data_IF_720561979288
#
_entry.id   IF_720561979288
#
_cell.length_a   1.000
_cell.length_b   1.000
_cell.length_c   1.000
_cell.angle_alpha   90.00
_cell.angle_beta   90.00
_cell.angle_gamma   90.00
#
_symmetry.space_group_name_H-M   'P 1'
#
loop_
_entity.id
_entity.type
_entity.pdbx_description
1 polymer ?
#
# COMPACT_ATOMS: atom_id res chain seq x y z
N UNK A 1 -12.87 20.02 -26.72
CA UNK A 1 -12.52 19.19 -25.12
C UNK A 1 -14.17 19.08 -24.51
N UNK A 2 -14.80 18.56 -24.97
CA UNK A 2 -16.30 18.66 -24.60
C UNK A 2 -16.92 17.37 -23.34
N UNK A 3 -15.43 16.96 -23.01
CA UNK A 3 -15.33 15.04 -22.18
C UNK A 3 -15.20 15.54 -20.65
N UNK A 4 -14.55 16.93 -20.16
CA UNK A 4 -14.66 16.96 -18.69
C UNK A 4 -15.78 16.93 -18.20
N UNK A 5 -17.00 17.68 -19.00
CA UNK A 5 -18.43 17.81 -19.37
C UNK A 5 -18.97 16.48 -18.45
N UNK A 6 -18.65 15.47 -19.71
CA UNK A 6 -19.06 14.10 -19.71
C UNK A 6 -18.39 13.39 -17.69
N UNK A 7 -17.66 13.48 -17.64
CA UNK A 7 -16.74 13.06 -16.54
C UNK A 7 -18.09 13.05 -15.15
N UNK A 8 -17.93 14.86 -15.12
CA UNK A 8 -18.67 15.02 -14.04
C UNK A 8 -20.07 14.38 -14.37
N UNK A 9 -20.97 14.88 -15.30
CA UNK A 9 -22.40 13.92 -15.73
C UNK A 9 -22.64 12.64 -15.49
N UNK A 10 -21.10 11.66 -15.55
CA UNK A 10 -20.94 10.29 -15.09
C UNK A 10 -21.09 9.77 -13.81
N UNK A 11 -20.20 10.75 -12.98
CA UNK A 11 -20.25 10.93 -11.56
C UNK A 11 -21.79 10.96 -11.21
N UNK A 12 -22.47 12.20 -11.49
CA UNK A 12 -23.42 12.40 -11.03
C UNK A 12 -24.76 11.96 -11.19
N UNK A 13 -24.35 11.26 -12.33
CA UNK A 13 -25.64 10.06 -12.79
C UNK A 13 -25.47 8.57 -11.70
N UNK A 14 -24.36 7.66 -11.93
CA UNK A 14 -23.56 6.96 -10.89
C UNK A 14 -24.35 7.85 -9.42
N UNK A 15 -23.88 8.47 -9.16
CA UNK A 15 -24.58 9.14 -7.68
C UNK A 15 -26.27 9.10 -7.46
N UNK A 16 -26.84 9.93 -8.38
CA UNK A 16 -28.26 9.52 -8.40
C UNK A 16 -28.75 7.87 -8.94
N UNK A 17 -28.16 7.38 -9.43
CA UNK A 17 -28.61 5.96 -9.07
C UNK A 17 -27.95 5.25 -7.30
N UNK A 18 -27.28 5.60 -7.15
CA UNK A 18 -26.49 5.24 -5.70
C UNK A 18 -27.71 5.53 -4.99
N UNK A 19 -28.41 7.36 -4.76
CA UNK A 19 -29.09 8.12 -4.08
C UNK A 19 -30.33 7.17 -4.04
N UNK A 20 -30.96 6.44 -5.26
CA UNK A 20 -32.43 5.89 -5.82
C UNK A 20 -31.93 4.21 -4.86
N UNK A 21 -31.10 4.09 -4.78
CA UNK A 21 -30.76 2.40 -4.26
C UNK A 21 -31.05 2.81 -2.66
N UNK A 22 -30.50 4.00 -2.13
CA UNK A 22 -30.13 4.35 -0.83
C UNK A 22 -31.95 4.34 0.00
N UNK A 23 -32.46 5.70 -1.17
CA UNK A 23 -34.20 5.55 -0.92
C UNK A 23 -34.79 4.33 -0.99
N UNK A 24 -34.52 3.87 -1.92
CA UNK A 24 -34.88 2.44 -1.63
C UNK A 24 -35.12 1.14 -0.56
N UNK A 25 -34.07 1.65 0.39
CA UNK A 25 -33.62 0.25 1.04
C UNK A 25 -33.81 1.49 2.47
N UNK A 26 -34.30 2.39 2.30
CA UNK A 26 -34.37 3.69 3.48
C UNK A 26 -34.62 2.78 4.86
N UNK A 27 -35.48 1.86 5.31
CA UNK A 27 -36.20 1.45 5.81
C UNK A 27 -34.89 0.46 6.67
N UNK A 28 -34.21 -0.61 5.97
CA UNK A 28 -33.33 -1.82 6.09
C UNK A 28 -32.20 -0.46 6.95
N UNK A 29 -31.48 0.79 5.90
CA UNK A 29 -30.09 1.42 5.90
C UNK A 29 -30.85 2.10 7.25
N UNK A 30 -32.08 2.73 8.08
CA UNK A 30 -31.98 3.33 9.00
C UNK A 30 -31.95 2.35 10.42
N UNK A 31 -32.13 1.52 10.43
CA UNK A 31 -32.39 0.46 11.44
C UNK A 31 -30.52 0.12 11.60
N UNK A 32 -29.96 -0.32 10.74
CA UNK A 32 -28.53 -0.92 10.43
C UNK A 32 -27.74 0.84 11.02
N UNK A 33 -28.12 2.09 10.47
CA UNK A 33 -27.37 3.04 11.09
C UNK A 33 -27.67 3.39 12.35
N UNK A 34 -28.64 3.05 13.28
CA UNK A 34 -29.00 3.25 14.45
C UNK A 34 -28.24 2.17 15.32
N UNK A 35 -27.97 1.44 14.65
CA UNK A 35 -26.74 0.18 15.17
C UNK A 35 -26.11 0.69 16.34
N UNK A 36 -25.13 2.01 15.21
CA UNK A 36 -23.49 2.24 15.67
C UNK A 36 -23.78 3.82 15.03
N UNK A 37 -24.65 4.99 15.68
CA UNK A 37 -24.90 5.75 15.05
C UNK A 37 -23.38 6.87 15.37
N UNK A 38 -22.32 6.53 16.08
CA UNK A 38 -21.03 7.13 15.98
C UNK A 38 -20.19 7.19 14.91
N UNK A 39 -20.11 5.56 14.57
CA UNK A 39 -18.90 5.24 13.46
C UNK A 39 -19.79 5.63 12.22
N UNK A 40 -21.37 5.22 12.21
CA UNK A 40 -21.62 5.28 10.84
C UNK A 40 -22.27 6.65 10.07
N UNK A 41 -22.07 7.19 11.74
CA UNK A 41 -21.94 9.38 11.14
C UNK A 41 -20.38 9.28 10.06
N UNK A 42 -19.58 8.81 11.12
CA UNK A 42 -18.03 9.06 10.98
C UNK A 42 -17.71 8.82 9.33
N UNK A 43 -18.28 7.29 8.98
CA UNK A 43 -18.36 6.93 8.06
C UNK A 43 -18.66 8.08 6.55
N UNK A 44 -20.08 8.27 6.99
CA UNK A 44 -21.05 9.02 5.97
C UNK A 44 -19.87 10.79 5.62
N UNK A 45 -19.34 11.11 6.99
CA UNK A 45 -18.62 12.69 6.96
C UNK A 45 -17.72 12.35 6.51
N UNK A 46 -17.00 11.23 6.53
CA UNK A 46 -15.36 10.93 5.56
C UNK A 46 -15.86 10.28 3.81
N UNK A 47 -16.87 9.83 3.50
CA UNK A 47 -18.02 9.51 2.45
C UNK A 47 -17.90 10.96 1.52
N UNK A 48 -18.92 11.75 2.43
CA UNK A 48 -18.70 13.27 2.33
C UNK A 48 -17.64 14.02 1.24
N UNK A 49 -17.01 13.84 2.69
CA UNK A 49 -15.61 14.66 1.95
C UNK A 49 -14.29 13.79 1.18
N UNK A 50 -14.98 12.34 1.03
CA UNK A 50 -13.81 11.80 -0.41
C UNK A 50 -14.80 12.39 -1.27
N UNK A 51 -15.98 12.48 -1.56
CA UNK A 51 -16.89 13.14 -2.98
C UNK A 51 -16.54 14.78 -3.78
N UNK A 52 -16.49 15.18 -2.13
CA UNK A 52 -15.95 16.86 -1.97
C UNK A 52 -14.75 17.12 -2.83
N UNK A 53 -13.94 16.01 -2.31
CA UNK A 53 -12.69 16.17 -3.03
C UNK A 53 -12.37 15.56 -4.36
N UNK A 54 -12.89 14.34 -4.38
CA UNK A 54 -12.97 14.00 -6.13
C UNK A 54 -13.80 15.17 -7.16
N UNK A 55 -15.02 15.36 -6.94
CA UNK A 55 -15.42 16.54 -7.49
C UNK A 55 -14.40 17.94 -7.55
N UNK A 56 -13.96 18.15 -6.91
CA UNK A 56 -13.20 19.39 -6.86
C UNK A 56 -12.10 18.97 -7.63
N UNK A 57 -11.21 17.85 -7.27
CA UNK A 57 -10.42 17.35 -8.32
C UNK A 57 -10.64 18.00 -10.18
N UNK A 58 -12.07 17.26 -10.79
CA UNK A 58 -12.38 17.13 -11.38
C UNK A 58 -12.93 18.71 -12.46
N UNK A 59 -13.41 19.64 -11.32
CA UNK A 59 -13.96 20.72 -11.36
C UNK A 59 -12.73 21.89 -11.61
N UNK A 60 -11.69 21.85 -10.91
CA UNK A 60 -10.49 22.40 -11.04
C UNK A 60 -10.10 22.38 -12.58
N UNK A 61 -10.05 21.10 -13.23
CA UNK A 61 -9.69 20.73 -14.66
C UNK A 61 -10.28 21.69 -15.30
N UNK A 62 -11.63 21.48 -15.42
CA UNK A 62 -12.38 22.59 -16.00
C UNK A 62 -11.75 23.63 -17.08
N UNK A 63 -12.03 24.40 -15.89
CA UNK A 63 -11.25 26.20 -16.25
C UNK A 63 -9.69 25.89 -16.67
N UNK A 64 -9.09 24.88 -16.60
CA UNK A 64 -7.70 24.83 -17.33
C UNK A 64 -7.55 24.27 -18.58
N UNK A 65 -8.17 23.37 -18.88
CA UNK A 65 -9.10 22.99 -20.26
C UNK A 65 -9.24 24.36 -21.41
N UNK A 66 -10.18 25.37 -20.20
CA UNK A 66 -10.64 25.98 -21.07
C UNK A 66 -9.90 27.16 -21.39
N UNK A 67 -9.12 27.58 -20.88
CA UNK A 67 -7.91 28.09 -20.80
C UNK A 67 -6.87 28.03 -22.11
N UNK A 68 -6.65 26.43 -22.30
CA UNK A 68 -5.97 25.89 -23.04
C UNK A 68 -6.66 26.37 -24.79
N UNK A 69 -7.43 25.62 -24.73
CA UNK A 69 -8.59 26.00 -25.99
C UNK A 69 -8.67 27.56 -26.35
N UNK A 70 -8.48 28.40 -25.27
CA UNK A 70 -8.59 29.56 -25.89
C UNK A 70 -6.98 29.79 -26.29
N UNK A 71 -6.71 29.82 -25.97
CA UNK A 71 -4.84 29.93 -26.00
C UNK A 71 -4.38 29.26 -27.65
N UNK A 72 -5.02 27.79 -27.80
CA UNK A 72 -5.22 27.70 -29.24
C UNK A 72 -5.69 28.42 -29.92
N UNK A 73 -7.13 28.68 -29.65
CA UNK A 73 -7.73 29.42 -31.24
C UNK A 73 -7.49 31.06 -31.45
N UNK A 74 -6.93 31.51 -30.03
CA UNK A 74 -7.05 32.88 -30.22
C UNK A 74 -5.10 32.51 -30.97
N UNK A 75 -5.17 33.17 -32.12
CA UNK A 75 -3.91 33.88 -32.68
C UNK A 75 -3.65 35.18 -32.64
N UNK A 76 -3.85 35.53 -31.29
CA UNK A 76 -4.00 37.29 -31.08
C UNK A 76 -3.87 37.54 -29.88
N UNK A 77 -2.85 38.58 -29.54
CA UNK A 77 -2.23 38.63 -27.95
C UNK A 77 -3.36 38.92 -26.62
N UNK A 78 -4.51 39.11 -27.03
CA UNK A 78 -5.30 39.92 -25.95
C UNK A 78 -6.36 38.84 -25.19
N UNK A 79 -5.91 37.44 -25.42
CA UNK A 79 -6.22 36.40 -24.80
C UNK A 79 -5.70 36.30 -23.33
N UNK A 80 -4.75 36.55 -22.83
CA UNK A 80 -3.85 36.90 -21.54
C UNK A 80 -4.53 36.49 -20.40
N UNK A 81 -6.08 36.39 -20.12
CA UNK A 81 -6.85 36.64 -18.83
C UNK A 81 -6.29 35.66 -17.93
N UNK A 82 -5.13 35.37 -16.72
CA UNK A 82 -3.91 34.79 -16.34
C UNK A 82 -5.46 33.93 -15.66
N UNK A 83 -4.98 32.96 -16.19
CA UNK A 83 -5.91 31.91 -15.14
C UNK A 83 -5.94 32.12 -13.81
N UNK A 84 -6.95 32.24 -12.88
CA UNK A 84 -6.80 32.19 -11.72
C UNK A 84 -6.65 31.05 -10.95
N UNK A 85 -5.91 30.00 -11.02
CA UNK A 85 -5.83 28.73 -10.70
C UNK A 85 -4.38 27.96 -10.77
N UNK A 86 -4.15 27.43 -9.56
CA UNK A 86 -3.12 26.84 -8.94
C UNK A 86 -1.98 25.98 -10.11
N UNK A 87 -2.30 24.97 -10.57
CA UNK A 87 -1.87 24.03 -11.37
C UNK A 87 -1.27 24.96 -12.46
N UNK A 88 -1.91 25.73 -13.20
CA UNK A 88 -1.39 26.36 -14.75
C UNK A 88 -1.37 27.54 -14.18
N UNK A 89 -1.40 28.76 -13.24
CA UNK A 89 -0.78 29.82 -12.98
C UNK A 89 0.90 29.37 -12.55
N UNK A 90 1.37 29.06 -12.66
CA UNK A 90 2.92 28.38 -12.74
C UNK A 90 3.53 28.53 -14.26
N UNK A 91 3.07 27.89 -14.85
CA UNK A 91 3.03 27.42 -16.31
C UNK A 91 2.24 29.60 -16.93
N UNK A 92 1.80 29.70 -16.80
CA UNK A 92 1.11 31.03 -17.24
C UNK A 92 1.62 31.84 -16.93
N UNK A 93 2.50 32.30 -15.77
CA UNK A 93 3.63 33.00 -15.43
C UNK A 93 4.91 33.10 -16.36
N UNK A 94 5.42 31.88 -16.58
CA UNK A 94 6.57 31.31 -17.60
C UNK A 94 6.07 32.00 -18.70
N UNK A 95 4.66 31.74 -19.48
CA UNK A 95 4.21 31.75 -20.57
C UNK A 95 4.08 33.27 -21.11
N UNK A 96 3.47 34.50 -20.05
CA UNK A 96 3.41 35.48 -19.90
C UNK A 96 4.36 36.34 -19.85
N UNK A 97 5.43 36.25 -18.85
CA UNK A 97 6.73 36.74 -18.79
C UNK A 97 7.90 37.19 -19.75
N UNK A 98 7.51 36.55 -20.43
CA UNK A 98 8.31 37.07 -22.09
C UNK A 98 7.53 37.38 -23.42
N UNK A 99 6.94 38.04 -23.26
CA UNK A 99 6.57 38.87 -24.88
C UNK A 99 7.42 39.30 -25.91
N UNK A 100 7.88 38.72 -26.88
CA UNK A 100 8.96 39.33 -27.67
C UNK A 100 9.78 38.59 -28.95
N UNK A 101 10.16 37.65 -28.35
CA UNK A 101 10.84 37.09 -29.39
C UNK A 101 11.00 35.74 -29.43
N UNK A 102 10.74 34.87 -30.42
CA UNK A 102 10.52 33.23 -30.88
C UNK A 102 10.63 32.52 -29.57
N UNK A 103 9.35 31.88 -29.38
CA UNK A 103 9.40 31.25 -28.69
C UNK A 103 9.53 29.91 -28.01
N UNK A 104 11.29 29.85 -27.71
CA UNK A 104 11.87 28.21 -27.61
C UNK A 104 11.58 27.83 -26.95
N UNK A 105 10.74 27.24 -25.80
CA UNK A 105 10.87 26.65 -24.71
C UNK A 105 11.93 25.58 -25.04
N UNK A 106 12.98 25.57 -23.94
CA UNK A 106 14.07 24.46 -24.05
C UNK A 106 13.52 22.85 -23.52
N UNK A 107 13.31 22.06 -24.39
CA UNK A 107 12.34 20.54 -24.06
C UNK A 107 12.99 19.77 -22.38
N UNK A 108 13.74 20.73 -21.94
CA UNK A 108 14.47 20.13 -20.53
C UNK A 108 13.46 21.03 -19.59
N UNK A 109 12.83 22.47 -19.81
CA UNK A 109 12.31 23.14 -19.06
C UNK A 109 10.75 22.68 -19.30
N UNK A 110 10.28 22.29 -20.57
CA UNK A 110 9.14 21.62 -20.82
C UNK A 110 8.77 20.36 -19.79
N UNK A 111 9.92 19.48 -19.88
CA UNK A 111 10.08 18.37 -19.34
C UNK A 111 9.70 18.51 -17.76
N UNK A 112 10.28 19.43 -16.85
CA UNK A 112 10.23 19.74 -15.49
C UNK A 112 8.97 20.49 -15.11
N UNK A 113 8.47 21.40 -16.48
CA UNK A 113 6.69 21.66 -15.73
C UNK A 113 5.62 20.04 -15.99
N UNK A 114 6.05 19.48 -16.49
CA UNK A 114 4.63 18.41 -16.61
C UNK A 114 5.24 17.43 -15.38
N UNK A 115 6.34 17.07 -15.52
CA UNK A 115 6.93 16.40 -14.10
C UNK A 115 6.60 17.57 -12.45
N UNK A 116 6.38 18.32 -12.57
CA UNK A 116 5.80 19.11 -11.65
C UNK A 116 4.22 19.30 -11.67
N UNK A 117 3.54 18.93 -12.69
CA UNK A 117 2.15 18.97 -12.85
C UNK A 117 1.28 17.65 -12.48
N UNK A 118 2.17 16.94 -12.83
CA UNK A 118 2.42 14.84 -12.72
C UNK A 118 2.56 14.83 -11.04
N UNK A 119 3.47 15.03 -10.57
CA UNK A 119 3.26 14.97 -9.19
C UNK A 119 2.30 15.47 -8.28
N UNK A 120 1.72 16.76 -8.34
CA UNK A 120 0.39 17.08 -8.34
C UNK A 120 -0.99 16.43 -8.58
N UNK A 121 -1.30 15.73 -9.67
CA UNK A 121 -1.69 15.02 -9.60
C UNK A 121 -2.22 13.56 -9.26
N UNK A 122 -0.71 13.18 -8.87
CA UNK A 122 -0.23 11.98 -8.06
C UNK A 122 -1.05 12.66 -6.56
N UNK A 123 -0.28 13.48 -6.06
CA UNK A 123 -0.34 13.24 -4.93
C UNK A 123 -2.00 13.57 -4.14
N UNK A 124 -2.73 14.30 -5.22
CA UNK A 124 -4.54 14.30 -5.26
C UNK A 124 -4.61 13.19 -5.20
N UNK A 125 -4.20 11.99 -6.08
CA UNK A 125 -4.70 10.58 -5.71
C UNK A 125 -4.32 9.76 -4.86
N UNK A 126 -3.25 9.78 -4.47
CA UNK A 126 -2.94 9.58 -2.90
C UNK A 126 -4.08 9.93 -1.96
N UNK A 127 -4.69 11.06 -1.75
CA UNK A 127 -5.00 11.34 -0.93
C UNK A 127 -6.73 10.87 -0.55
N UNK A 128 -7.11 10.85 -1.99
CA UNK A 128 -8.34 10.15 -2.50
C UNK A 128 -8.18 8.59 -2.23
N UNK A 129 -7.16 7.57 -2.67
CA UNK A 129 -7.12 6.58 -1.97
C UNK A 129 -6.83 6.13 -0.53
N UNK A 130 -6.34 7.03 0.08
CA UNK A 130 -5.98 6.76 1.31
C UNK A 130 -7.16 7.04 2.68
N UNK A 131 -8.77 8.16 1.70
CA UNK A 131 -10.12 7.96 2.35
C UNK A 131 -10.78 6.98 1.67
N UNK A 132 -10.12 6.20 0.71
CA UNK A 132 -10.81 5.23 0.48
C UNK A 132 -10.43 4.14 1.15
N UNK A 133 -9.35 4.02 1.94
CA UNK A 133 -8.80 3.03 2.89
C UNK A 133 -9.36 2.67 4.14
N UNK A 134 -9.29 4.78 4.60
CA UNK A 134 -9.95 4.87 5.96
C UNK A 134 -11.52 4.96 5.88
N UNK A 135 -12.22 4.68 4.85
CA UNK A 135 -13.42 4.15 4.99
C UNK A 135 -13.91 2.93 5.00
N UNK A 136 -13.33 1.82 4.45
CA UNK A 136 -12.88 0.37 5.10
C UNK A 136 -12.68 0.26 6.30
N UNK A 137 -11.28 1.07 6.59
CA UNK A 137 -10.96 0.85 7.95
C UNK A 137 -12.05 0.97 9.24
N UNK A 138 -12.85 2.33 8.78
CA UNK A 138 -13.91 2.50 9.53
C UNK A 138 -14.81 1.61 9.99
N UNK A 139 -15.32 1.19 9.21
CA UNK A 139 -16.14 0.23 8.34
C UNK A 139 -15.65 -0.91 9.62
N UNK A 140 -14.34 -1.83 9.36
CA UNK A 140 -14.05 -2.31 10.21
C UNK A 140 -14.02 -2.09 11.46
N UNK A 141 -13.72 -1.25 11.83
CA UNK A 141 -13.47 -0.46 13.32
C UNK A 141 -14.92 -0.40 14.02
N UNK A 142 -15.46 -0.10 13.13
CA UNK A 142 -17.27 -0.13 13.56
C UNK A 142 -17.39 -1.57 14.15
N UNK A 143 -17.37 -2.52 12.98
CA UNK A 143 -17.84 -4.16 13.33
C UNK A 143 -17.21 -4.78 14.53
N UNK A 144 -15.77 -4.01 15.17
CA UNK A 144 -14.79 -4.39 16.25
C UNK A 144 -15.80 -3.85 17.43
N UNK A 145 -15.74 -2.80 17.31
CA UNK A 145 -16.61 -2.00 18.36
C UNK A 145 -18.04 -2.95 18.95
N UNK A 146 -19.13 -2.93 18.15
CA UNK A 146 -20.05 -3.93 18.06
C UNK A 146 -20.15 -4.71 18.44
N UNK A 147 -18.70 -6.29 17.97
CA UNK A 147 -18.36 -6.89 18.87
C UNK A 147 -17.84 -7.08 20.02
N UNK A 148 -17.21 -6.25 20.63
CA UNK A 148 -16.97 -5.68 22.41
C UNK A 148 -18.12 -5.74 22.96
N UNK A 149 -18.93 -4.54 22.44
CA UNK A 149 -20.60 -4.01 22.93
C UNK A 149 -21.45 -5.88 23.12
N UNK A 150 -21.19 -6.51 22.06
CA UNK A 150 -21.52 -8.07 22.51
C UNK A 150 -21.33 -8.88 23.56
N UNK A 151 -19.94 -8.55 23.65
CA UNK A 151 -18.85 -9.35 24.76
C UNK A 151 -19.24 -8.69 25.71
N UNK A 152 -19.54 -7.58 26.18
CA UNK A 152 -19.80 -7.05 27.55
C UNK A 152 -21.24 -7.72 28.01
N UNK A 153 -21.88 -7.53 27.33
CA UNK A 153 -23.74 -7.96 27.44
C UNK A 153 -23.10 -9.59 27.86
N UNK A 154 -22.66 -10.36 27.37
CA UNK A 154 -22.28 -11.58 27.23
C UNK A 154 -21.95 -12.27 29.00
N UNK A 155 -21.12 -11.94 28.91
CA UNK A 155 -20.57 -10.86 30.73
C UNK A 155 -21.32 -10.34 31.60
N UNK A 156 -21.72 -9.65 31.05
CA UNK A 156 -23.27 -9.18 31.92
C UNK A 156 -24.10 -10.52 32.75
N UNK A 157 -24.37 -11.19 31.74
CA UNK A 157 -25.37 -11.98 31.91
C UNK A 157 -24.28 -13.40 32.84
N UNK A 158 -23.45 -13.56 32.27
CA UNK A 158 -22.82 -14.42 33.38
C UNK A 158 -22.37 -14.28 34.30
N UNK A 159 -22.52 -13.11 34.42
CA UNK A 159 -22.27 -12.40 36.23
C UNK A 159 -23.44 -12.00 36.71
N UNK A 160 -24.12 -12.27 36.20
CA UNK A 160 -25.73 -12.07 37.01
C UNK A 160 -26.46 -13.06 36.98
N UNK A 161 -25.85 -14.42 36.81
CA UNK A 161 -26.15 -15.73 37.34
C UNK A 161 -25.73 -16.10 38.51
N UNK A 162 -26.42 -15.61 39.99
CA UNK A 162 -26.58 -15.85 41.10
C UNK A 162 -27.36 -17.99 41.51
N UNK A 163 -26.43 -18.60 40.93
CA UNK A 163 -26.82 -20.05 41.61
C UNK A 163 -27.20 -20.74 42.71
N UNK A 164 -27.74 -19.30 43.38
CA UNK A 164 -28.12 -19.48 44.82
C UNK A 164 -29.36 -20.27 45.36
N UNK A 165 -30.39 -21.01 44.58
CA UNK A 165 -31.45 -21.24 44.60
C UNK A 165 -32.04 -22.08 43.88
N UNK A 166 -33.51 -22.89 44.22
CA UNK A 166 -33.96 -23.95 43.96
C UNK A 166 -34.60 -24.25 42.36
N UNK A 167 -34.46 -23.56 41.73
CA UNK A 167 -35.02 -23.14 40.51
C UNK A 167 -34.23 -23.13 39.25
N UNK A 168 -33.35 -24.02 38.84
CA UNK A 168 -32.07 -24.50 37.71
C UNK A 168 -33.01 -23.99 36.39
N UNK A 169 -34.40 -23.94 36.39
CA UNK A 169 -34.68 -23.71 35.13
C UNK A 169 -35.13 -22.77 34.76
N UNK A 170 -35.31 -21.82 36.00
CA UNK A 170 -35.55 -20.30 36.01
C UNK A 170 -34.18 -19.65 35.37
N UNK A 171 -33.01 -20.01 36.13
CA UNK A 171 -31.53 -19.67 35.47
C UNK A 171 -31.20 -20.01 33.93
N UNK A 172 -31.52 -21.53 33.98
CA UNK A 172 -31.73 -21.53 32.17
C UNK A 172 -32.17 -20.89 31.48
N UNK A 173 -33.54 -19.84 31.53
CA UNK A 173 -34.50 -19.09 30.86
C UNK A 173 -33.77 -18.11 30.77
N UNK A 174 -33.74 -17.21 32.05
CA UNK A 174 -32.61 -16.31 32.18
C UNK A 174 -31.73 -16.49 31.39
N UNK A 175 -30.35 -17.38 31.42
CA UNK A 175 -29.45 -17.17 30.93
C UNK A 175 -29.43 -17.38 29.21
N UNK A 176 -30.84 -18.16 28.64
CA UNK A 176 -31.31 -18.33 27.29
C UNK A 176 -31.62 -16.92 26.59
N UNK A 177 -32.52 -16.31 27.34
CA UNK A 177 -32.98 -14.65 27.23
C UNK A 177 -31.88 -14.18 26.91
N UNK A 178 -31.22 -14.21 27.88
CA UNK A 178 -30.05 -13.12 28.09
C UNK A 178 -28.69 -13.51 26.76
N UNK A 179 -28.74 -14.33 26.35
CA UNK A 179 -27.77 -14.61 25.33
C UNK A 179 -28.17 -14.46 23.75
N UNK A 180 -29.41 -14.47 23.44
CA UNK A 180 -30.41 -14.03 22.30
C UNK A 180 -30.31 -12.42 22.28
N UNK A 181 -30.48 -11.54 23.04
CA UNK A 181 -29.73 -10.29 22.85
C UNK A 181 -28.95 -9.98 22.67
N UNK A 182 -27.74 -10.34 22.67
CA UNK A 182 -26.08 -10.13 21.83
C UNK A 182 -26.31 -10.83 20.67
N UNK A 183 -26.84 -12.11 20.14
CA UNK A 183 -26.58 -12.84 19.00
C UNK A 183 -27.47 -12.37 18.39
N UNK A 184 -28.43 -11.75 18.41
CA UNK A 184 -29.04 -11.01 17.47
C UNK A 184 -28.76 -9.00 16.67
N UNK A 185 -28.29 -8.89 18.24
CA UNK A 185 -26.72 -7.71 18.05
C UNK A 185 -25.63 -8.16 16.76
N UNK A 186 -25.26 -9.43 16.74
CA UNK A 186 -23.93 -9.46 16.04
C UNK A 186 -24.58 -8.85 14.50
N UNK A 187 -25.78 -9.02 13.52
CA UNK A 187 -26.14 -8.39 12.92
C UNK A 187 -25.87 -7.32 12.53
N UNK A 188 -26.63 -6.41 13.49
CA UNK A 188 -26.71 -4.91 13.42
C UNK A 188 -25.14 -4.08 13.71
N UNK A 189 -24.28 -5.35 14.39
CA UNK A 189 -22.81 -4.92 14.46
C UNK A 189 -21.99 -5.06 12.96
N UNK A 190 -22.34 -6.03 12.23
CA UNK A 190 -21.70 -5.94 11.32
C UNK A 190 -22.33 -5.02 10.08
N UNK A 191 -23.37 -4.02 10.23
CA UNK A 191 -23.51 -3.07 9.45
C UNK A 191 -22.72 -2.08 9.18
N UNK A 192 -21.68 -2.01 9.81
CA UNK A 192 -20.73 -1.06 10.30
C UNK A 192 -20.20 -1.03 9.21
N UNK A 193 -19.55 -2.40 8.86
CA UNK A 193 -18.12 -2.20 7.76
C UNK A 193 -19.56 -2.45 6.46
N UNK A 194 -20.25 -3.26 6.50
CA UNK A 194 -21.25 -3.09 4.80
C UNK A 194 -21.37 -1.26 4.60
N UNK A 195 -21.82 -0.28 5.62
CA UNK A 195 -21.62 1.10 5.15
C UNK A 195 -20.09 1.67 5.07
N UNK A 196 -18.92 1.05 5.74
CA UNK A 196 -18.05 0.92 5.19
C UNK A 196 -17.22 0.94 3.49
N UNK A 197 -17.66 -0.34 3.60
CA UNK A 197 -17.71 -1.40 2.08
C UNK A 197 -18.19 -0.74 0.86
N UNK A 198 -19.61 -0.09 1.46
CA UNK A 198 -20.06 0.16 0.31
C UNK A 198 -19.95 1.80 -0.04
N UNK A 199 -19.77 2.81 0.90
CA UNK A 199 -19.04 3.74 0.66
C UNK A 199 -17.80 3.75 0.19
N UNK A 200 -17.05 3.02 0.46
CA UNK A 200 -15.02 2.79 -0.59
C UNK A 200 -15.92 2.36 -1.86
N UNK A 201 -16.63 1.58 -2.16
CA UNK A 201 -17.35 1.23 -3.50
C UNK A 201 -17.70 2.41 -4.25
N UNK A 202 -18.92 3.06 -3.87
CA UNK A 202 -18.92 4.33 -4.31
C UNK A 202 -17.98 5.61 -4.28
N UNK A 203 -17.13 5.54 -3.62
CA UNK A 203 -16.37 6.60 -3.48
C UNK A 203 -15.02 5.96 -4.47
N UNK A 204 -14.46 4.88 -4.78
CA UNK A 204 -14.05 4.12 -5.75
C UNK A 204 -14.12 4.26 -6.91
N UNK A 205 -15.36 4.08 -7.04
CA UNK A 205 -15.87 4.56 -8.95
C UNK A 205 -15.43 6.16 -9.35
N UNK A 206 -15.92 6.84 -7.86
CA UNK A 206 -15.86 8.21 -8.28
C UNK A 206 -14.14 8.80 -8.49
N UNK A 207 -13.69 8.03 -7.51
CA UNK A 207 -12.01 8.19 -8.17
C UNK A 207 -11.43 8.03 -9.44
N UNK A 208 -11.67 6.67 -9.76
CA UNK A 208 -11.58 6.19 -10.84
C UNK A 208 -12.05 7.05 -11.92
N UNK A 209 -12.87 7.92 -11.96
CA UNK A 209 -13.73 8.32 -12.83
C UNK A 209 -12.84 9.86 -13.42
N UNK A 210 -12.44 10.47 -11.41
CA UNK A 210 -11.79 11.78 -11.75
C UNK A 210 -10.08 10.79 -12.21
N UNK A 211 -9.57 10.37 -11.96
CA UNK A 211 -8.42 9.59 -12.31
C UNK A 211 -8.33 9.66 -13.79
N UNK A 212 -9.56 9.15 -14.86
CA UNK A 212 -9.67 8.97 -15.82
C UNK A 212 -9.36 10.30 -16.45
N UNK A 213 -10.27 11.55 -15.91
CA UNK A 213 -10.34 12.85 -16.21
C UNK A 213 -8.99 13.44 -16.08
N UNK A 214 -8.03 13.27 -15.15
CA UNK A 214 -6.69 13.58 -14.82
C UNK A 214 -5.92 13.24 -16.34
N UNK A 215 -5.61 12.04 -16.13
CA UNK A 215 -5.03 11.34 -16.89
C UNK A 215 -4.59 12.29 -18.78
N UNK A 216 -6.31 12.30 -18.67
CA UNK A 216 -6.62 12.48 -20.49
C UNK A 216 -5.96 14.06 -20.29
N UNK A 217 -6.19 15.17 -18.89
CA UNK A 217 -6.11 16.13 -19.27
C UNK A 217 -4.07 16.54 -19.80
N UNK A 218 -3.70 15.60 -18.68
CA UNK A 218 -2.41 15.04 -18.69
C UNK A 218 -1.61 15.27 -20.09
N UNK A 219 -2.11 13.64 -20.87
CA UNK A 219 -1.55 13.72 -22.32
C UNK A 219 -2.15 14.91 -23.72
N UNK A 220 -3.42 15.34 -23.04
CA UNK A 220 -3.69 16.87 -23.59
C UNK A 220 -2.77 17.63 -23.58
N UNK A 221 -2.18 17.92 -22.31
CA UNK A 221 -1.24 19.13 -22.05
C UNK A 221 0.56 18.48 -22.85
N UNK A 222 0.65 17.26 -22.81
CA UNK A 222 2.13 16.56 -22.69
C UNK A 222 1.63 17.10 -24.56
N UNK A 223 0.62 16.66 -25.39
CA UNK A 223 0.99 16.83 -26.71
C UNK A 223 0.93 17.99 -27.26
N UNK A 224 -0.01 18.87 -26.98
CA UNK A 224 0.34 20.58 -27.18
C UNK A 224 1.15 20.84 -27.19
N UNK A 225 1.74 20.78 -25.81
CA UNK A 225 3.62 21.33 -25.73
C UNK A 225 4.44 20.27 -26.40
N UNK A 226 4.63 19.14 -26.96
CA UNK A 226 4.88 18.61 -27.90
C UNK A 226 4.69 18.97 -29.22
N UNK A 227 3.95 19.82 -29.45
CA UNK A 227 3.27 20.46 -30.75
C UNK A 227 4.23 21.80 -30.78
N UNK A 228 4.09 22.40 -30.03
CA UNK A 228 4.73 23.86 -29.68
C UNK A 228 6.22 24.04 -30.08
N UNK A 229 6.67 23.19 -29.30
CA UNK A 229 8.17 22.58 -29.16
C UNK A 229 9.24 22.45 -30.62
N UNK A 230 8.40 21.71 -31.72
CA UNK A 230 8.58 21.48 -32.76
C UNK A 230 8.55 22.35 -34.06
N UNK A 231 7.75 23.22 -33.53
CA UNK A 231 7.12 24.69 -34.59
C UNK A 231 8.57 25.73 -34.46
N UNK A 232 8.67 25.41 -33.03
CA UNK A 232 9.91 26.47 -32.76
C UNK A 232 11.37 26.15 -33.56
N UNK A 233 11.65 24.70 -33.46
CA UNK A 233 13.00 24.63 -34.18
C UNK A 233 13.64 24.56 -35.29
N UNK A 234 12.20 25.18 -36.38
CA UNK A 234 11.82 25.41 -37.93
C UNK A 234 12.51 26.63 -38.62
N UNK A 235 12.34 27.28 -37.68
CA UNK A 235 12.64 29.12 -38.23
C UNK A 235 14.32 29.67 -38.07
N UNK A 236 14.67 29.07 -38.84
CA UNK A 236 16.32 30.25 -39.26
C UNK A 236 16.27 30.20 -41.07
N UNK A 237 16.36 31.34 -41.70
CA UNK A 237 16.03 31.58 -42.67
C UNK A 237 17.08 33.17 -42.72
N UNK A 238 18.06 33.41 -43.13
CA UNK A 238 18.57 34.71 -43.77
C UNK A 238 19.23 34.30 -44.81
N UNK A 239 19.67 35.01 -46.09
CA UNK A 239 20.00 34.87 -47.01
C UNK A 239 21.80 34.79 -46.98
N UNK A 240 22.12 34.61 -47.75
CA UNK A 240 23.88 34.75 -48.17
C UNK A 240 24.97 34.09 -48.91
N UNK A 241 24.87 34.29 -49.85
CA UNK A 241 25.96 33.84 -50.91
C UNK A 241 27.19 32.85 -50.29
N UNK A 242 27.77 31.73 -50.49
CA UNK A 242 29.20 31.35 -51.09
C UNK A 242 29.84 30.94 -50.22
N UNK A 243 29.41 29.71 -49.21
CA UNK A 243 30.59 28.58 -48.97
C UNK A 243 29.58 27.25 -48.43
N UNK A 244 30.54 26.18 -49.16
CA UNK A 244 29.46 24.43 -48.51
C UNK A 244 28.89 25.08 -47.25
N UNK A 245 27.61 24.47 -47.24
CA UNK A 245 26.44 24.64 -46.34
C UNK A 245 27.06 24.98 -45.01
N UNK A 246 27.35 25.54 -43.84
CA UNK A 246 27.51 25.16 -42.54
C UNK A 246 26.53 24.18 -41.39
N UNK A 247 25.99 24.75 -42.56
CA UNK A 247 24.07 23.09 -42.36
C UNK A 247 24.93 21.78 -42.62
N UNK A 248 25.36 21.48 -43.50
CA UNK A 248 25.91 20.24 -43.86
C UNK A 248 27.06 19.21 -42.85
N UNK A 249 27.57 20.88 -42.56
CA UNK A 249 28.85 20.34 -41.59
C UNK A 249 28.34 20.02 -39.82
N UNK A 250 27.05 21.23 -39.69
CA UNK A 250 26.46 21.38 -38.40
C UNK A 250 25.87 19.84 -38.61
N UNK A 251 25.23 19.31 -39.19
CA UNK A 251 24.77 18.13 -39.49
C UNK A 251 25.17 16.97 -39.14
N UNK A 252 26.88 16.81 -40.19
CA UNK A 252 27.46 16.07 -39.71
C UNK A 252 27.99 15.78 -39.05
N UNK A 253 28.50 16.87 -37.72
CA UNK A 253 29.05 17.36 -36.58
C UNK A 253 28.21 16.58 -35.40
N UNK A 254 26.58 17.27 -35.77
CA UNK A 254 25.67 16.72 -34.84
C UNK A 254 25.07 15.24 -35.18
N UNK A 255 25.29 14.86 -36.23
CA UNK A 255 25.19 13.33 -36.40
C UNK A 255 26.60 12.46 -35.83
N UNK A 256 27.75 12.51 -36.10
CA UNK A 256 28.83 12.55 -35.03
C UNK A 256 28.51 12.42 -33.46
N UNK A 257 28.52 13.30 -33.16
CA UNK A 257 28.00 13.46 -31.60
C UNK A 257 26.60 12.67 -31.16
N UNK A 258 25.80 12.53 -31.89
CA UNK A 258 24.89 11.91 -31.86
C UNK A 258 25.24 10.24 -31.66
N UNK A 259 25.97 9.75 -32.46
CA UNK A 259 26.33 8.23 -32.84
C UNK A 259 27.16 8.28 -31.50
N UNK A 260 28.13 9.00 -30.99
CA UNK A 260 29.20 8.98 -30.15
C UNK A 260 28.03 8.86 -28.63
N UNK A 261 27.15 9.64 -28.76
CA UNK A 261 26.08 9.45 -27.25
C UNK A 261 25.15 7.97 -27.31
N UNK A 262 24.86 8.04 -28.64
CA UNK A 262 24.53 6.32 -28.69
C UNK A 262 25.09 5.15 -28.45
N UNK A 263 26.38 5.23 -29.26
CA UNK A 263 27.27 4.41 -28.52
C UNK A 263 27.83 4.45 -26.48
N UNK A 264 28.26 5.79 -26.18
CA UNK A 264 27.68 5.29 -24.44
C UNK A 264 27.02 5.16 -24.05
N UNK A 265 25.51 5.53 -24.29
CA UNK A 265 24.23 4.86 -24.11
C UNK A 265 24.36 3.46 -24.17
N UNK A 266 24.28 2.74 -25.14
CA UNK A 266 24.74 1.10 -25.50
C UNK A 266 25.47 0.60 -24.53
N UNK A 267 26.69 1.16 -24.33
CA UNK A 267 27.59 0.80 -23.43
C UNK A 267 27.37 0.61 -22.16
N UNK A 268 26.96 1.78 -21.82
CA UNK A 268 26.07 1.74 -20.16
C UNK A 268 24.95 0.78 -20.09
N UNK A 269 24.40 0.92 -20.91
CA UNK A 269 23.42 -0.18 -21.02
C UNK A 269 23.58 -1.62 -20.66
N UNK A 270 24.38 -1.88 -21.55
CA UNK A 270 25.63 -3.12 -21.43
C UNK A 270 26.11 -3.33 -19.78
N UNK A 271 26.65 -2.58 -19.35
CA UNK A 271 27.30 -3.14 -18.23
C UNK A 271 25.55 -2.37 -17.04
N UNK A 272 24.69 -1.62 -17.21
CA UNK A 272 23.63 -2.13 -16.18
C UNK A 272 22.99 -2.99 -16.42
N UNK A 273 22.95 -4.07 -17.41
CA UNK A 273 21.95 -5.28 -17.78
C UNK A 273 23.26 -6.38 -17.28
N UNK A 274 24.52 -6.29 -17.10
CA UNK A 274 25.14 -7.28 -16.38
C UNK A 274 25.25 -7.02 -15.14
N UNK A 275 25.48 -5.88 -14.48
CA UNK A 275 25.22 -5.17 -13.26
C UNK A 275 23.64 -6.50 -12.49
N UNK A 276 22.78 -6.14 -13.11
CA UNK A 276 21.10 -6.22 -12.79
C UNK A 276 21.60 -8.16 -12.71
N UNK A 277 21.77 -8.50 -14.04
CA UNK A 277 22.31 -10.21 -14.08
C UNK A 277 22.46 -10.70 -12.77
N UNK A 278 23.62 -10.10 -12.50
CA UNK A 278 24.70 -10.27 -11.15
C UNK A 278 24.00 -10.27 -10.02
N UNK A 279 23.38 -8.92 -9.60
CA UNK A 279 22.26 -9.06 -8.66
C UNK A 279 21.37 -10.19 -8.71
N UNK A 280 20.50 -10.71 -9.91
CA UNK A 280 19.86 -11.55 -9.81
C UNK A 280 20.02 -12.87 -9.20
N UNK A 281 21.01 -13.41 -9.93
CA UNK A 281 22.48 -14.28 -9.49
C UNK A 281 22.22 -14.36 -8.02
N UNK A 282 22.67 -13.34 -7.36
CA UNK A 282 23.28 -13.31 -5.81
C UNK A 282 21.79 -13.48 -5.04
N UNK A 283 20.42 -12.47 -5.27
CA UNK A 283 19.19 -12.34 -5.12
C UNK A 283 18.37 -14.57 -4.99
N UNK A 284 19.02 -14.76 -6.02
CA UNK A 284 18.34 -16.39 -6.08
C UNK A 284 19.44 -17.50 -5.11
N UNK A 285 20.79 -17.33 -4.92
CA UNK A 285 21.42 -17.80 -4.10
C UNK A 285 20.84 -17.60 -2.68
N UNK A 286 20.90 -16.02 -2.32
CA UNK A 286 20.07 -15.63 -0.84
C UNK A 286 18.56 -16.38 -0.74
N UNK A 287 17.54 -16.55 -1.36
CA UNK A 287 16.51 -17.07 -1.93
C UNK A 287 16.66 -18.58 -1.25
N UNK A 288 17.57 -19.22 -2.11
CA UNK A 288 17.82 -20.52 -2.17
C UNK A 288 18.43 -21.21 -0.83
N UNK A 289 19.30 -19.88 -0.07
CA UNK A 289 19.87 -20.35 1.49
C UNK A 289 18.44 -20.11 2.42
N UNK A 290 17.62 -19.61 1.99
CA UNK A 290 16.15 -19.33 3.19
C UNK A 290 15.67 -20.36 2.60
N UNK A 291 15.49 -20.91 1.72
CA UNK A 291 14.29 -21.72 1.65
C UNK A 291 15.03 -23.49 1.84
N UNK A 292 16.24 -22.94 2.11
CA UNK A 292 16.99 -24.52 2.69
C UNK A 292 16.40 -24.06 4.31
N UNK A 293 17.05 -23.16 4.75
CA UNK A 293 16.90 -23.02 6.15
C UNK A 293 15.30 -23.27 6.84
N UNK A 294 14.31 -22.66 5.91
CA UNK A 294 13.62 -22.57 6.33
C UNK A 294 12.53 -24.24 6.07
N UNK A 295 13.11 -25.09 5.57
CA UNK A 295 12.99 -26.37 5.58
C UNK A 295 13.77 -27.44 6.45
N UNK A 296 14.76 -26.44 7.40
CA UNK A 296 15.57 -27.02 8.47
C UNK A 296 14.54 -26.67 9.80
N UNK A 297 13.78 -25.80 9.88
CA UNK A 297 13.11 -25.16 10.67
C UNK A 297 11.76 -25.86 11.06
N UNK A 298 11.26 -26.25 9.41
CA UNK A 298 9.91 -27.13 9.96
C UNK A 298 10.35 -28.28 10.14
N UNK A 299 11.59 -28.93 9.68
CA UNK A 299 11.97 -30.33 10.48
C UNK A 299 12.21 -30.25 12.06
N UNK A 300 12.86 -29.30 12.56
CA UNK A 300 13.45 -29.14 13.98
C UNK A 300 11.49 -28.91 14.50
N UNK A 301 10.71 -28.24 13.69
CA UNK A 301 8.88 -27.90 14.26
C UNK A 301 8.34 -29.06 14.42
N UNK A 302 8.85 -30.22 13.74
CA UNK A 302 7.98 -31.32 13.06
C UNK A 302 8.96 -32.61 14.35
N UNK A 303 10.05 -32.66 14.74
CA UNK A 303 10.47 -33.16 15.50
C UNK A 303 10.05 -32.52 16.91
N UNK A 304 9.80 -31.50 17.26
CA UNK A 304 10.06 -30.68 18.68
C UNK A 304 7.72 -31.05 18.94
N UNK A 305 7.19 -31.26 17.51
CA UNK A 305 6.20 -31.51 17.74
C UNK A 305 5.37 -32.84 18.50
N UNK A 306 6.43 -33.57 17.57
CA UNK A 306 7.00 -35.36 18.23
C UNK A 306 7.30 -35.23 19.26
N UNK A 307 8.49 -35.02 19.30
CA UNK A 307 8.84 -35.24 20.91
C UNK A 307 7.87 -34.71 22.26
N UNK A 308 6.85 -33.65 21.83
CA UNK A 308 5.85 -32.88 22.53
C UNK A 308 4.73 -34.27 22.88
N UNK A 309 4.44 -34.59 21.64
CA UNK A 309 3.42 -35.73 21.44
C UNK A 309 4.00 -37.14 22.25
N UNK A 310 5.28 -37.55 22.06
CA UNK A 310 5.72 -38.56 22.80
C UNK A 310 5.62 -38.09 24.66
N UNK A 311 5.62 -37.47 24.93
CA UNK A 311 6.10 -36.72 26.32
C UNK A 311 4.59 -36.83 26.90
N UNK A 312 3.90 -36.08 26.12
CA UNK A 312 1.93 -36.43 26.56
C UNK A 312 1.56 -37.47 26.38
N UNK A 313 1.96 -38.58 25.95
CA UNK A 313 1.66 -40.02 25.83
C UNK A 313 2.81 -40.69 27.01
N UNK A 314 3.69 -40.09 27.56
CA UNK A 314 4.58 -40.87 28.60
C UNK A 314 3.62 -40.11 29.71
N UNK A 315 3.28 -39.08 30.04
CA UNK A 315 2.57 -38.76 30.92
C UNK A 315 1.00 -39.15 30.60
N UNK A 316 0.08 -39.74 30.04
CA UNK A 316 -0.55 -40.43 30.04
C UNK A 316 -0.71 -41.63 30.46
N UNK A 317 0.11 -42.21 30.43
CA UNK A 317 0.61 -43.69 30.42
C UNK A 317 1.06 -43.88 32.22
N UNK A 318 1.84 -42.77 32.65
CA UNK A 318 2.32 -42.01 33.92
C UNK A 318 1.09 -42.12 34.69
N UNK A 319 -0.08 -41.71 34.78
CA UNK A 319 -1.39 -41.18 35.16
C UNK A 319 -2.08 -41.83 35.18
N UNK A 320 -2.22 -43.59 34.16
CA UNK A 320 -2.99 -44.17 34.08
C UNK A 320 -2.83 -45.67 35.27
N UNK A 321 -1.14 -45.80 35.18
CA UNK A 321 0.03 -46.81 35.56
C UNK A 321 -0.67 -45.80 37.26
N UNK A 322 -0.63 -44.94 37.38
CA UNK A 322 -0.99 -44.42 38.96
C UNK A 322 -2.13 -44.58 39.62
N UNK A 323 -3.58 -44.54 38.76
CA UNK A 323 -4.94 -45.34 39.16
C UNK A 323 -4.54 -47.03 39.61
N UNK A 324 -3.96 -48.07 39.03
CA UNK A 324 -3.49 -49.21 39.12
C UNK A 324 -2.55 -49.86 40.06
N UNK A 325 -2.83 -49.72 41.34
CA UNK A 325 -2.67 -50.43 42.64
C UNK A 325 -1.24 -49.86 43.37
N UNK A 326 -1.04 -50.44 44.81
CA UNK A 326 0.17 -50.17 45.56
C UNK A 326 1.48 -51.01 45.57
N UNK A 327 1.96 -51.32 44.22
CA UNK A 327 3.23 -52.11 44.42
C UNK A 327 4.08 -51.02 43.19
N UNK A 328 4.02 -50.39 43.30
CA UNK A 328 4.20 -48.97 41.91
C UNK A 328 5.29 -48.25 42.63
N UNK A 329 5.55 -47.94 44.30
CA UNK A 329 6.17 -47.26 44.73
C UNK A 329 7.74 -47.24 44.65
N UNK A 330 7.97 -48.52 44.19
CA UNK A 330 9.55 -48.82 44.07
C UNK A 330 9.91 -48.63 43.03
N UNK A 331 9.15 -48.64 41.72
CA UNK A 331 8.99 -48.34 39.74
C UNK A 331 8.89 -47.02 40.19
N UNK A 332 8.02 -46.29 40.44
CA UNK A 332 7.81 -44.41 40.73
C UNK A 332 9.37 -44.14 40.79
N UNK A 333 10.36 -44.38 41.99
CA UNK A 333 11.45 -43.59 42.21
C UNK A 333 12.61 -44.06 41.54
N UNK A 334 12.58 -45.50 40.77
CA UNK A 334 12.96 -45.72 39.78
C UNK A 334 13.36 -44.97 38.67
N UNK A 335 12.11 -44.91 38.12
CA UNK A 335 11.73 -44.12 36.92
C UNK A 335 12.15 -42.47 37.27
N UNK A 336 11.60 -42.23 38.37
CA UNK A 336 12.18 -40.70 38.91
C UNK A 336 13.67 -40.77 39.08
N UNK A 337 14.76 -41.45 39.39
CA UNK A 337 16.04 -41.49 39.42
C UNK A 337 16.59 -41.51 38.11
N UNK A 338 15.59 -42.40 37.03
CA UNK A 338 16.21 -43.10 35.48
C UNK A 338 15.73 -41.41 34.78
N UNK A 339 14.92 -40.26 34.73
CA UNK A 339 14.75 -39.63 34.29
C UNK A 339 14.79 -38.32 35.24
N UNK A 340 15.99 -38.07 36.47
CA UNK A 340 16.90 -37.46 37.34
C UNK A 340 18.01 -37.35 36.28
N UNK A 341 18.36 -38.18 35.88
CA UNK A 341 19.48 -39.04 35.45
C UNK A 341 19.22 -38.67 33.75
N UNK A 342 18.23 -38.55 33.17
CA UNK A 342 18.36 -38.25 31.97
C UNK A 342 18.17 -36.66 31.54
N UNK A 343 17.61 -35.68 32.85
CA UNK A 343 17.41 -34.63 32.61
C UNK A 343 18.80 -33.96 33.06
N UNK A 344 19.65 -34.52 33.76
CA UNK A 344 21.14 -34.30 34.17
C UNK A 344 21.98 -33.91 33.03
N UNK A 345 22.07 -35.21 32.08
CA UNK A 345 22.62 -35.48 30.66
C UNK A 345 21.89 -34.67 29.64
N UNK A 346 20.93 -34.12 30.01
CA UNK A 346 20.59 -33.48 28.75
C UNK A 346 21.02 -32.07 29.03
N UNK A 347 20.78 -31.32 30.50
CA UNK A 347 21.75 -30.20 31.15
C UNK A 347 23.22 -29.82 30.60
N UNK A 348 23.68 -31.27 30.62
CA UNK A 348 24.87 -31.22 30.50
C UNK A 348 25.77 -31.30 28.86
N UNK A 349 24.55 -31.88 27.72
CA UNK A 349 24.86 -31.88 26.62
C UNK A 349 24.31 -30.59 25.73
N UNK A 350 23.50 -29.87 26.71
CA UNK A 350 23.13 -28.36 26.33
C UNK A 350 24.25 -27.53 26.79
N UNK A 351 24.98 -27.59 27.79
CA UNK A 351 25.96 -26.75 28.19
C UNK A 351 27.18 -27.16 27.32
N UNK A 352 27.62 -28.24 26.72
CA UNK A 352 29.10 -28.47 25.46
C UNK A 352 28.40 -27.88 24.80
N UNK A 353 26.74 -27.83 24.01
CA UNK A 353 26.66 -27.37 22.82
C UNK A 353 27.04 -25.59 22.82
N UNK A 354 26.88 -25.00 23.77
CA UNK A 354 26.85 -23.69 24.01
C UNK A 354 27.89 -23.18 24.21
N UNK A 355 29.05 -23.73 24.64
CA UNK A 355 30.57 -23.77 24.66
C UNK A 355 30.76 -24.21 23.32
N UNK A 356 31.03 -24.75 22.87
CA UNK A 356 31.05 -25.38 21.19
C UNK A 356 31.11 -23.88 20.45
N UNK A 357 29.19 -23.90 20.37
CA UNK A 357 28.96 -22.68 19.57
C UNK A 357 29.65 -21.54 19.97
N UNK A 358 30.04 -21.20 20.82
CA UNK A 358 30.85 -19.70 21.58
C UNK A 358 32.17 -19.60 20.93
N UNK A 359 32.56 -21.12 20.93
CA UNK A 359 33.97 -20.72 20.39
C UNK A 359 34.12 -20.89 18.82
N UNK A 360 33.09 -21.69 18.32
CA UNK A 360 32.75 -21.19 16.26
C UNK A 360 32.26 -20.19 16.19
N UNK A 361 31.56 -19.06 17.30
CA UNK A 361 31.25 -17.99 16.75
C UNK A 361 32.73 -16.89 16.97
N UNK A 362 33.34 -17.20 18.14
CA UNK A 362 34.87 -16.40 18.24
C UNK A 362 35.83 -16.99 17.22
N UNK A 363 35.55 -18.10 16.40
CA UNK A 363 36.38 -18.27 15.27
C UNK A 363 36.14 -17.77 14.28
N UNK A 364 34.64 -17.53 13.82
CA UNK A 364 34.37 -16.84 13.14
C UNK A 364 34.42 -15.17 13.08
N UNK A 365 34.40 -15.05 14.35
CA UNK A 365 34.76 -13.80 14.18
C UNK A 365 35.80 -13.10 14.39
N UNK A 366 37.07 -14.14 14.76
CA UNK A 366 38.56 -13.78 14.36
C UNK A 366 38.77 -13.93 12.45
N UNK A 367 37.79 -14.67 11.57
CA UNK A 367 37.92 -15.31 10.70
C UNK A 367 37.42 -13.56 10.10
N UNK A 368 35.92 -13.01 10.37
CA UNK A 368 35.99 -11.68 9.69
C UNK A 368 36.46 -10.49 9.69
N UNK A 369 37.16 -10.35 11.19
CA UNK A 369 38.64 -9.07 11.87
C UNK A 369 39.32 -9.54 10.96
N UNK A 370 39.94 -10.48 10.80
CA UNK A 370 40.88 -11.02 9.35
C UNK A 370 41.17 -10.68 8.33
N UNK A 371 39.54 -10.42 7.80
CA UNK A 371 39.51 -10.42 6.34
C UNK A 371 39.01 -8.97 6.08
N UNK A 372 38.28 -7.78 7.35
CA UNK A 372 37.92 -6.96 7.40
C UNK A 372 39.39 -5.93 7.55
N UNK A 373 40.53 -6.21 8.48
CA UNK A 373 41.88 -6.37 8.37
C UNK A 373 42.55 -6.12 7.33
N UNK A 374 42.69 -7.20 6.57
CA UNK A 374 43.29 -7.17 4.62
C UNK A 374 42.50 -6.80 3.69
N UNK A 375 41.24 -5.98 4.05
CA UNK A 375 40.47 -5.14 3.38
C UNK A 375 40.97 -3.78 3.47
N UNK A 376 41.06 -3.31 4.82
CA UNK A 376 41.30 -1.68 5.10
C UNK A 376 43.01 -1.60 5.09
N UNK A 377 43.59 -2.40 4.37
CA UNK A 377 45.23 -1.42 4.20
C UNK A 377 44.89 -1.12 2.68
N UNK A 378 44.52 -0.22 2.17
CA UNK A 378 44.78 0.63 0.74
C UNK A 378 46.69 1.49 1.41
N UNK A 379 47.62 0.76 0.90
CA UNK A 379 48.95 1.18 0.83
C UNK A 379 49.35 2.68 0.70
N UNK A 380 50.38 2.90 2.12
CA UNK A 380 51.29 3.73 1.88
C UNK A 380 51.69 3.80 0.45
N UNK A 381 51.66 4.83 -0.66
CA UNK A 381 52.30 5.15 -1.61
C UNK A 381 52.29 6.55 -1.87
#
# INVERSE_FOLDING_TARGET
MRNTRNALVWMTLFLLAVAVVVVLLYGPLTRAFMANPVFNGMILAVLFAGLVINYRQVLILGPEVRWIERFRSADAPDAAAMPRTRLLGAMARLLTGRHGEQFTLSTMSLRTLLDGIRSRLDESRDISRYIIGLLVFLGLLGTFWGLLETLGGVSAVISGLHLGGEDVTAAFRGLQAGLETPLSGLGTAFSSSLFGLAGALVLGFIDLQSGHAQNRFYNELEEWLAGQTRLSSGGLGTEGEGSVPAYIQALLEQTSDSLDKLQRVMARGEDNRRAAEQRLESLIEEVGALAEQSRGDHKAMMNMVRTQGELQGVLQNLAESTDSSSATDAQIRDQLQQLTHTLDTMRQELGVDRTELNEVLREEIRLLARTLARTGDPGRG
#
